data_IF_886117586905
#
_entry.id   IF_886117586905
#
_cell.length_a   1.000
_cell.length_b   1.000
_cell.length_c   1.000
_cell.angle_alpha   90.00
_cell.angle_beta   90.00
_cell.angle_gamma   90.00
#
_symmetry.space_group_name_H-M   'P 1'
#
loop_
_entity.id
_entity.type
_entity.pdbx_description
1 polymer ?
#
# COMPACT_ATOMS: atom_id res chain seq x y z
N UNK A 1 1.13 -16.92 -22.56
CA UNK A 1 0.84 -16.66 -21.48
C UNK A 1 1.52 -16.14 -20.39
N UNK A 2 1.24 -15.00 -19.71
CA UNK A 2 2.21 -14.46 -18.97
C UNK A 2 1.24 -14.51 -17.94
N UNK A 3 1.08 -15.73 -17.09
CA UNK A 3 1.07 -15.54 -15.34
C UNK A 3 1.84 -15.24 -14.58
N UNK A 4 1.84 -14.08 -13.74
CA UNK A 4 2.64 -13.32 -13.66
C UNK A 4 2.81 -14.32 -12.39
N UNK A 5 3.79 -15.28 -11.93
CA UNK A 5 3.48 -16.22 -10.23
C UNK A 5 3.43 -15.34 -9.52
N UNK A 6 2.55 -15.58 -8.81
CA UNK A 6 2.34 -15.14 -7.50
C UNK A 6 3.09 -14.78 -6.26
N UNK A 7 4.05 -16.13 -6.74
CA UNK A 7 5.21 -16.57 -5.60
C UNK A 7 6.63 -15.45 -6.16
N UNK A 8 6.39 -15.20 -7.45
CA UNK A 8 7.73 -14.40 -7.80
C UNK A 8 7.40 -13.20 -7.08
N UNK A 9 5.97 -12.48 -7.12
CA UNK A 9 5.81 -11.43 -6.80
C UNK A 9 5.77 -11.27 -5.21
N UNK A 10 5.47 -11.97 -4.43
CA UNK A 10 5.46 -11.94 -3.09
C UNK A 10 6.74 -12.37 -2.58
N UNK A 11 7.65 -13.03 -3.48
CA UNK A 11 9.01 -13.04 -2.81
C UNK A 11 10.06 -11.75 -3.27
N UNK A 12 9.23 -10.67 -4.27
CA UNK A 12 10.04 -9.75 -4.56
C UNK A 12 9.51 -8.52 -3.70
N UNK A 13 8.17 -8.63 -3.24
CA UNK A 13 7.56 -7.49 -2.00
C UNK A 13 8.53 -7.86 -0.69
N UNK A 14 8.62 -9.19 -0.31
CA UNK A 14 9.36 -9.57 0.96
C UNK A 14 10.74 -9.00 0.67
N UNK A 15 11.02 -9.35 -0.32
CA UNK A 15 12.40 -8.62 -0.31
C UNK A 15 12.71 -6.76 -0.23
N UNK A 16 11.62 -5.93 -0.56
CA UNK A 16 11.65 -4.96 -0.54
C UNK A 16 10.98 -4.58 1.13
N UNK A 17 10.06 -5.03 1.36
CA UNK A 17 9.18 -4.83 2.70
C UNK A 17 9.72 -5.54 3.86
N UNK A 18 10.38 -6.65 3.50
CA UNK A 18 10.72 -7.43 4.30
C UNK A 18 10.07 -8.77 5.91
N UNK A 19 8.66 -8.59 4.91
CA UNK A 19 7.55 -8.98 5.45
C UNK A 19 6.68 -9.85 3.81
N UNK A 20 6.51 -11.40 4.34
CA UNK A 20 5.79 -12.34 3.14
C UNK A 20 4.06 -12.21 3.29
N UNK A 21 4.04 -11.96 3.82
CA UNK A 21 2.16 -11.71 4.49
C UNK A 21 1.58 -10.63 3.17
N UNK A 22 0.64 -10.89 3.24
CA UNK A 22 -0.54 -10.25 2.14
C UNK A 22 -1.90 -9.84 3.07
N UNK A 23 -2.54 -8.56 2.92
CA UNK A 23 -1.86 -7.90 2.26
C UNK A 23 -0.77 -6.71 2.50
N UNK A 24 -0.37 -6.37 1.58
CA UNK A 24 0.80 -5.26 0.86
C UNK A 24 0.50 -4.10 0.81
N UNK A 25 0.72 -2.97 1.60
CA UNK A 25 -0.43 -1.49 1.02
C UNK A 25 1.02 -0.92 0.35
N UNK A 26 0.34 -0.04 -0.88
CA UNK A 26 1.50 0.49 -0.86
C UNK A 26 0.53 2.11 -1.63
N UNK A 27 0.89 3.36 -1.34
CA UNK A 27 0.01 4.39 -1.90
C UNK A 27 1.15 5.68 -2.52
N UNK A 28 0.92 6.10 -3.77
CA UNK A 28 2.34 6.89 -4.35
C UNK A 28 3.87 6.68 -4.57
N UNK A 29 3.92 4.85 -4.07
CA UNK A 29 5.42 4.04 -4.18
C UNK A 29 5.47 4.41 -2.72
N UNK A 30 5.03 4.93 -1.91
CA UNK A 30 5.27 4.73 -0.44
C UNK A 30 4.75 3.69 0.30
N UNK A 31 5.43 2.82 0.65
CA UNK A 31 4.88 1.19 1.71
C UNK A 31 4.30 1.84 2.94
N UNK A 32 3.34 1.82 2.95
CA UNK A 32 1.92 1.61 4.53
C UNK A 32 1.49 0.97 5.54
N UNK A 33 2.34 -0.72 4.86
CA UNK A 33 2.40 -1.70 5.49
C UNK A 33 1.30 -2.93 5.33
N UNK A 34 1.06 -3.16 6.38
CA UNK A 34 -0.40 -4.97 6.28
C UNK A 34 -1.79 -4.66 6.34
N UNK A 35 -2.22 -4.85 7.17
CA UNK A 35 -4.07 -4.63 6.78
C UNK A 35 -4.17 -4.17 8.35
N UNK A 36 -3.25 -4.52 9.08
CA UNK A 36 -3.43 -3.45 10.72
C UNK A 36 -2.65 -2.25 10.52
N UNK A 37 -1.38 -1.98 9.98
CA UNK A 37 -0.93 -0.79 9.89
C UNK A 37 -1.86 0.38 8.69
N UNK A 38 -2.91 -0.56 7.49
CA UNK A 38 -3.58 0.20 7.11
C UNK A 38 -5.08 1.13 7.77
N UNK A 39 -5.16 -0.16 8.87
CA UNK A 39 -6.46 -0.02 9.21
C UNK A 39 -6.15 1.28 10.59
N UNK A 40 -4.94 1.31 11.26
CA UNK A 40 -4.58 2.16 11.99
C UNK A 40 -4.15 3.53 11.51
N UNK A 41 -3.70 3.87 10.09
CA UNK A 41 -3.48 4.91 9.07
C UNK A 41 -5.11 5.66 8.99
N UNK A 42 -6.12 4.78 8.68
CA UNK A 42 -7.30 4.80 8.57
C UNK A 42 -7.92 5.78 9.71
N UNK A 43 -7.60 4.98 10.84
CA UNK A 43 -8.04 5.42 12.02
C UNK A 43 -7.54 6.87 12.61
N UNK A 44 -6.25 6.99 12.29
CA UNK A 44 -5.80 8.06 12.58
C UNK A 44 -5.56 9.13 11.63
N UNK A 45 -6.74 9.04 10.69
CA UNK A 45 -6.71 10.27 9.55
C UNK A 45 -5.54 10.37 8.70
N UNK A 46 -4.50 9.82 8.55
CA UNK A 46 -3.27 9.73 7.93
C UNK A 46 -3.05 9.05 6.30
N UNK A 47 -4.48 7.77 6.75
CA UNK A 47 -4.76 7.52 5.22
C UNK A 47 -5.42 8.52 4.42
N UNK A 48 -6.00 9.55 5.00
CA UNK A 48 -6.71 10.11 4.04
C UNK A 48 -5.77 11.40 3.93
N UNK A 49 -5.24 11.52 4.49
CA UNK A 49 -3.77 12.86 4.28
C UNK A 49 -3.06 12.17 2.75
N UNK A 50 -2.92 11.04 3.01
CA UNK A 50 -1.79 10.38 1.63
C UNK A 50 -2.64 10.31 0.85
N UNK A 51 -4.25 9.70 0.54
CA UNK A 51 -4.25 9.94 -0.31
C UNK A 51 -4.84 11.45 -1.56
N UNK A 52 -5.28 12.42 -0.58
CA UNK A 52 -5.35 13.38 -0.73
C UNK A 52 -3.99 14.14 -1.81
N UNK A 53 -2.99 13.26 -0.96
CA UNK A 53 -1.58 13.73 -2.20
C UNK A 53 -1.37 12.94 -3.20
N UNK A 54 -2.07 11.97 -3.46
CA UNK A 54 -1.97 11.26 -4.49
C UNK A 54 -3.02 11.28 -5.54
N UNK A 55 -3.93 11.91 -5.11
CA UNK A 55 -4.81 12.76 -6.03
C UNK A 55 -4.83 14.21 -6.88
N UNK A 56 -3.50 14.91 -6.29
CA UNK A 56 -2.78 16.08 -6.76
C UNK A 56 -4.22 17.29 -7.12
N UNK A 57 -4.78 17.50 -5.63
CA UNK A 57 -5.71 18.56 -5.71
C UNK A 57 -7.21 18.33 -6.65
N UNK A 58 -8.01 17.21 -6.13
CA UNK A 58 -9.52 17.94 -6.17
C UNK A 58 -10.24 18.32 -4.93
N UNK A 59 -9.59 19.81 -4.86
CA UNK A 59 -10.91 20.09 -3.80
C UNK A 59 -12.43 20.16 -4.67
N UNK A 60 -12.95 19.03 -4.15
CA UNK A 60 -14.68 18.56 -4.61
C UNK A 60 -15.06 19.13 -2.92
N UNK A 61 -15.96 20.00 -3.34
CA UNK A 61 -16.75 20.77 -2.51
C UNK A 61 -17.85 20.56 -0.69
#
# INVERSE_FOLDING_TARGET
>A
MFEVDGGEIQDALSKIVGRRTVPQVFINGKHIGGSDDTLEAYESGELQKLLRIATGGKEDL
#
